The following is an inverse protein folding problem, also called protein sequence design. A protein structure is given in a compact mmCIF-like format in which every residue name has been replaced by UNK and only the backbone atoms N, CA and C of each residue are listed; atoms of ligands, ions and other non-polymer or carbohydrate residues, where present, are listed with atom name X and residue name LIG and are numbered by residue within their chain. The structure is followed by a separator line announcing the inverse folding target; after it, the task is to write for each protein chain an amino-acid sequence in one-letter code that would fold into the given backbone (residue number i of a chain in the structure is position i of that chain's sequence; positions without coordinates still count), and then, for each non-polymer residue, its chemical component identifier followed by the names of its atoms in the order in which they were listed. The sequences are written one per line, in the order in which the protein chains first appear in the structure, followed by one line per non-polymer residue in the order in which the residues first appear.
data_IF_660816817597
#
_entry.id   IF_660816817597
#
_cell.length_a   1.000
_cell.length_b   1.000
_cell.length_c   1.000
_cell.angle_alpha   90.00
_cell.angle_beta   90.00
_cell.angle_gamma   90.00
#
_symmetry.space_group_name_H-M   'P 1'
#
loop_
_entity.id
_entity.type
_entity.pdbx_description
1 polymer ?
#
# COMPACT_ATOMS: atom_id res chain seq x y z
N UNK A 1 -7.40 -22.55 0.58
CA UNK A 1 -8.33 -21.72 -0.85
C UNK A 1 -9.18 -20.80 -0.37
N UNK A 2 -9.45 -19.51 -1.62
CA UNK A 2 -10.75 -18.59 -0.99
C UNK A 2 -11.38 -18.42 -2.41
N UNK A 3 -12.33 -19.27 -2.35
CA UNK A 3 -13.48 -19.68 -3.29
C UNK A 3 -14.54 -18.32 -3.84
N UNK A 4 -14.22 -17.56 -3.14
CA UNK A 4 -14.94 -15.89 -3.54
C UNK A 4 -14.13 -15.18 -4.18
N UNK A 5 -12.41 -15.26 -4.47
CA UNK A 5 -11.82 -14.35 -4.92
C UNK A 5 -11.45 -15.42 -6.34
N UNK A 6 -12.12 -14.29 -7.35
CA UNK A 6 -12.24 -14.96 -9.28
C UNK A 6 -10.87 -14.15 -9.53
N UNK A 7 -10.35 -13.02 -8.99
CA UNK A 7 -9.48 -12.32 -9.78
C UNK A 7 -8.49 -11.70 -8.86
N UNK A 8 -7.04 -12.08 -9.06
CA UNK A 8 -6.11 -11.24 -8.90
C UNK A 8 -5.30 -10.11 -9.24
N UNK A 9 -5.03 -8.81 -8.83
CA UNK A 9 -4.40 -8.04 -9.18
C UNK A 9 -3.23 -8.25 -8.70
N UNK A 10 -2.13 -8.29 -9.62
CA UNK A 10 -0.38 -7.46 -9.14
C UNK A 10 0.10 -6.66 -9.75
N UNK A 11 0.51 -5.84 -9.00
CA UNK A 11 1.36 -4.58 -9.16
C UNK A 11 2.13 -4.43 -10.04
N UNK A 12 3.01 -5.08 -10.57
CA UNK A 12 4.05 -5.16 -11.00
C UNK A 12 3.84 -5.66 -12.19
N UNK A 13 3.39 -6.61 -12.45
CA UNK A 13 2.38 -7.52 -13.35
C UNK A 13 1.53 -7.16 -13.91
N UNK A 14 0.35 -5.94 -13.71
CA UNK A 14 -0.73 -5.49 -14.45
C UNK A 14 -0.48 -3.80 -14.78
N UNK A 15 0.46 -3.66 -14.40
CA UNK A 15 1.07 -1.91 -14.65
C UNK A 15 2.15 -2.43 -15.69
N UNK A 16 1.58 -1.39 -16.74
CA UNK A 16 3.24 -1.01 -18.07
C UNK A 16 4.37 -1.11 -17.02
N UNK A 17 5.15 -1.83 -17.06
CA UNK A 17 6.45 -2.07 -16.80
C UNK A 17 7.78 -1.67 -18.36
N UNK A 18 8.87 -1.32 -17.65
CA UNK A 18 10.15 -1.61 -17.78
C UNK A 18 10.59 -0.23 -18.68
N UNK A 19 11.83 -0.11 -19.63
CA UNK A 19 12.55 1.08 -20.19
C UNK A 19 11.81 1.32 -21.81
N UNK A 20 11.49 0.47 -22.23
CA UNK A 20 10.87 0.39 -24.04
C UNK A 20 9.22 0.84 -23.64
N UNK A 21 8.43 1.27 -22.45
CA UNK A 21 7.34 1.86 -22.98
C UNK A 21 7.16 2.69 -23.86
N UNK A 22 6.61 2.63 -24.93
CA UNK A 22 6.24 3.93 -25.58
C UNK A 22 4.97 4.98 -24.88
N UNK A 23 4.84 6.17 -25.47
CA UNK A 23 4.48 7.57 -24.57
C UNK A 23 2.72 7.01 -24.29
N UNK A 24 2.56 6.25 -24.83
CA UNK A 24 0.72 5.42 -24.33
C UNK A 24 0.92 5.02 -23.18
N UNK A 25 1.98 3.99 -22.98
CA UNK A 25 1.84 2.82 -21.93
C UNK A 25 2.90 3.65 -20.57
N UNK A 26 3.30 4.51 -21.14
CA UNK A 26 4.23 5.47 -20.06
C UNK A 26 3.58 6.62 -19.54
N UNK A 27 2.22 7.08 -20.28
CA UNK A 27 1.38 7.68 -19.98
C UNK A 27 -0.14 7.12 -18.87
N UNK A 28 -0.45 5.69 -19.46
CA UNK A 28 -0.91 4.62 -18.51
C UNK A 28 -0.14 4.72 -17.07
N UNK A 29 0.59 4.09 -17.05
CA UNK A 29 1.64 4.00 -16.24
C UNK A 29 1.54 5.42 -15.06
N UNK A 30 1.94 6.39 -15.22
CA UNK A 30 2.05 7.55 -14.79
C UNK A 30 0.37 8.28 -14.33
N UNK A 31 -0.86 7.59 -14.84
CA UNK A 31 -2.13 7.65 -14.69
C UNK A 31 -2.77 6.90 -13.21
N UNK A 32 -2.27 5.44 -13.73
CA UNK A 32 -2.38 4.52 -12.74
C UNK A 32 -1.89 4.53 -11.66
N UNK A 33 -0.29 5.37 -11.23
CA UNK A 33 0.22 5.88 -9.87
C UNK A 33 -0.75 6.98 -9.34
N UNK A 34 -1.17 7.47 -9.80
CA UNK A 34 -2.40 8.84 -8.90
C UNK A 34 -3.54 7.94 -8.16
N UNK A 35 -4.11 6.97 -9.02
CA UNK A 35 -4.76 5.89 -8.30
C UNK A 35 -4.77 4.55 -7.41
N UNK A 36 -3.63 3.91 -7.58
CA UNK A 36 -3.13 2.94 -7.39
C UNK A 36 -3.31 3.22 -5.43
N UNK A 37 -3.04 3.98 -5.52
CA UNK A 37 -3.49 3.67 -3.42
C UNK A 37 -4.83 3.40 -3.34
N UNK A 38 -6.03 3.31 -4.13
CA UNK A 38 -7.23 3.31 -3.90
C UNK A 38 -7.61 1.91 -3.94
N UNK A 39 -6.70 1.11 -4.87
CA UNK A 39 -6.82 -0.09 -4.69
C UNK A 39 -6.43 -0.56 -3.78
N UNK A 40 -5.25 -0.71 -2.74
CA UNK A 40 -5.27 -0.59 -1.64
C UNK A 40 -6.21 -0.45 -0.65
N UNK A 41 -6.58 0.95 -0.74
CA UNK A 41 -7.86 1.27 0.51
C UNK A 41 -8.82 0.41 0.23
N UNK A 42 -9.16 -0.04 -0.68
CA UNK A 42 -10.63 -0.66 -1.17
C UNK A 42 -10.84 -2.34 -1.68
N UNK A 43 -9.16 -2.70 -1.98
CA UNK A 43 -9.45 -4.30 -2.05
C UNK A 43 -8.70 -5.49 -1.08
N UNK A 44 -9.17 -6.39 -0.96
CA UNK A 44 -8.59 -7.34 -0.14
C UNK A 44 -7.12 -7.47 -0.37
N UNK A 45 -6.08 -7.41 0.45
CA UNK A 45 -4.61 -7.33 0.02
C UNK A 45 -3.88 -8.77 0.64
N UNK A 46 -3.25 -9.23 -0.46
CA UNK A 46 -2.23 -9.90 -0.06
C UNK A 46 -1.10 -9.69 0.23
N UNK A 47 -0.55 -9.63 1.36
CA UNK A 47 1.13 -9.50 1.81
C UNK A 47 1.88 -10.53 1.69
N UNK A 48 2.78 -10.36 0.61
CA UNK A 48 3.73 -11.21 0.54
C UNK A 48 5.17 -11.25 1.21
N UNK A 49 5.39 -11.70 2.25
CA UNK A 49 6.47 -11.36 3.20
C UNK A 49 7.61 -12.13 3.26
N UNK A 50 8.61 -11.50 3.21
CA UNK A 50 10.03 -11.66 2.82
C UNK A 50 10.84 -10.66 4.08
N UNK A 51 11.86 -10.98 4.54
CA UNK A 51 12.53 -10.31 5.68
C UNK A 51 13.14 -8.37 4.74
N UNK A 52 12.62 -8.73 3.99
CA UNK A 52 13.21 -7.05 3.39
C UNK A 52 12.14 -6.52 2.95
N UNK A 53 10.96 -7.27 3.41
CA UNK A 53 9.26 -6.47 3.08
C UNK A 53 9.57 -5.13 3.53
N UNK A 54 9.83 -4.89 4.64
CA UNK A 54 9.53 -3.79 5.25
C UNK A 54 10.32 -2.65 5.30
N UNK A 55 11.82 -3.25 5.17
CA UNK A 55 12.30 -1.76 4.51
C UNK A 55 12.05 -1.21 2.78
N UNK A 56 11.30 -1.69 2.39
CA UNK A 56 10.76 -1.28 0.94
C UNK A 56 9.83 -0.29 0.93
N UNK A 57 10.11 0.88 0.15
CA UNK A 57 9.42 2.09 0.42
C UNK A 57 7.11 1.14 0.19
N UNK A 58 7.50 1.06 -1.41
CA UNK A 58 5.92 0.40 -1.94
C UNK A 58 5.49 -0.90 -1.31
N UNK A 59 6.20 -1.85 -0.94
CA UNK A 59 5.30 -2.64 0.28
C UNK A 59 4.98 -1.90 1.38
N UNK A 60 6.18 -1.35 1.95
CA UNK A 60 5.48 -0.39 3.86
C UNK A 60 4.30 0.47 3.31
N UNK A 61 4.47 1.05 2.26
CA UNK A 61 3.13 2.14 2.18
C UNK A 61 1.76 1.90 1.46
N UNK A 62 2.10 0.64 0.56
CA UNK A 62 0.67 -0.81 0.20
C UNK A 62 0.45 -1.34 1.58
N UNK A 63 1.04 -1.88 2.20
CA UNK A 63 0.80 -2.20 3.75
C UNK A 63 -0.09 -1.43 4.68
N UNK A 64 0.24 -0.22 4.35
CA UNK A 64 -0.31 0.85 5.20
C UNK A 64 -1.48 1.30 5.28
N UNK A 65 -1.87 1.56 3.50
CA UNK A 65 -3.27 1.92 3.01
C UNK A 65 -4.03 0.45 3.13
N UNK A 66 -3.35 -0.56 2.77
CA UNK A 66 -4.45 -2.03 2.94
C UNK A 66 -4.91 -1.87 4.56
N UNK A 67 -4.62 -1.34 5.28
CA UNK A 67 -4.78 -1.32 6.93
C UNK A 67 -6.00 -0.43 7.43
N UNK A 68 -5.92 0.97 6.44
CA UNK A 68 -6.69 1.99 6.60
C UNK A 68 -8.28 1.78 5.92
N UNK A 69 -9.03 2.51 6.37
CA UNK A 69 -10.00 2.77 6.47
C UNK A 69 -10.92 3.81 6.00
N UNK A 70 -11.31 4.21 4.84
CA UNK A 70 -12.07 5.55 4.13
C UNK A 70 -13.16 5.79 5.23
N UNK A 71 -13.28 7.35 5.82
CA UNK A 71 -14.34 7.50 6.25
C UNK A 71 -14.87 8.80 6.18
N UNK A 72 -16.25 9.86 6.69
CA UNK A 72 -16.37 11.04 6.25
C UNK A 72 -14.94 11.93 6.99
N UNK A 73 -14.27 12.05 7.92
CA UNK A 73 -13.25 12.66 8.50
C UNK A 73 -11.68 12.63 7.90
N UNK A 74 -11.66 11.31 6.47
CA UNK A 74 -10.75 11.26 5.94
C UNK A 74 -10.07 9.45 5.95
N UNK A 75 -8.84 9.75 6.42
CA UNK A 75 -8.51 8.12 6.52
C UNK A 75 -7.91 7.63 8.32
N UNK A 76 -8.29 6.58 8.50
CA UNK A 76 -7.98 6.06 9.90
C UNK A 76 -7.83 4.66 10.02
N UNK A 77 -7.23 3.94 10.99
CA UNK A 77 -6.98 2.49 10.94
C UNK A 77 -8.50 1.70 11.20
N UNK A 78 -8.42 0.73 10.52
CA UNK A 78 -8.92 -0.43 10.30
C UNK A 78 -9.54 -1.18 11.37
N UNK A 79 -10.78 -1.19 12.09
CA UNK A 79 -10.57 -2.20 13.22
C UNK A 79 -10.16 -3.90 13.05
N UNK A 80 -9.95 -4.11 13.95
CA UNK A 80 -8.86 -5.39 13.78
C UNK A 80 -9.83 -6.74 12.67
N UNK A 81 -11.23 -7.32 13.34
CA UNK A 81 -12.62 -7.87 12.63
C UNK A 81 -12.51 -6.80 11.20
N UNK A 82 -12.59 -6.20 10.77
CA UNK A 82 -12.74 -5.76 9.17
C UNK A 82 -11.63 -5.82 8.81
N UNK A 83 -10.63 -6.00 8.86
CA UNK A 83 -8.93 -5.99 8.36
C UNK A 83 -9.41 -6.89 6.91
N UNK A 84 -8.91 -6.05 5.99
CA UNK A 84 -8.58 -6.66 4.68
C UNK A 84 -7.53 -7.22 4.16
N UNK A 85 -6.36 -7.38 4.95
CA UNK A 85 -5.04 -7.32 5.13
C UNK A 85 -4.91 -8.92 5.16
N UNK A 86 -4.51 -9.98 4.73
CA UNK A 86 -3.95 -11.19 4.44
C UNK A 86 -2.16 -11.29 4.49
N UNK A 87 -1.45 -11.46 5.78
CA UNK A 87 -0.11 -12.04 5.77
C UNK A 87 0.29 -13.45 5.17
N UNK A 88 1.19 -13.43 4.02
CA UNK A 88 1.61 -15.05 4.19
C UNK A 88 3.31 -15.06 4.08
N UNK A 89 4.01 -15.17 5.13
CA UNK A 89 5.74 -15.16 4.87
C UNK A 89 6.46 -16.44 3.78
N UNK A 90 7.01 -15.95 3.06
CA UNK A 90 7.99 -16.43 2.51
C UNK A 90 9.42 -16.49 2.56
N UNK A 91 10.04 -17.39 2.45
CA UNK A 91 11.66 -17.94 2.33
C UNK A 91 11.79 -18.29 3.87
N UNK A 92 12.80 -17.48 4.30
CA UNK A 92 12.89 -17.62 5.82
C UNK A 92 12.51 -16.88 6.50
N UNK A 93 11.84 -16.33 6.24
CA UNK A 93 10.63 -15.10 7.22
C UNK A 93 9.63 -15.78 7.60
N UNK A 94 9.08 -17.42 6.91
CA UNK A 94 8.45 -18.48 7.17
C UNK A 94 8.15 -19.18 8.64
N UNK A 95 9.49 -19.51 8.67
CA UNK A 95 10.03 -20.05 10.28
C UNK A 95 9.29 -18.81 11.58
N UNK A 96 9.17 -17.87 11.18
CA UNK A 96 8.86 -16.91 12.37
C UNK A 96 7.66 -16.31 11.99
N UNK A 97 6.70 -16.80 10.85
CA UNK A 97 5.12 -16.02 10.24
C UNK A 97 4.75 -15.15 11.14
N UNK A 98 4.35 -15.67 12.07
CA UNK A 98 3.49 -14.70 13.36
C UNK A 98 3.79 -13.67 13.65
N UNK A 99 5.23 -13.96 14.17
CA UNK A 99 5.95 -12.69 14.46
C UNK A 99 6.09 -11.42 12.86
N UNK A 100 6.11 -11.59 12.33
CA UNK A 100 6.26 -10.94 11.11
C UNK A 100 4.99 -10.56 10.71
N UNK A 101 3.83 -11.21 11.22
CA UNK A 101 2.72 -10.41 10.89
C UNK A 101 2.67 -9.78 12.21
N UNK A 102 3.00 -9.34 13.38
CA UNK A 102 3.00 -8.57 14.17
C UNK A 102 3.55 -7.28 14.23
N UNK A 103 4.84 -7.81 13.76
CA UNK A 103 6.15 -6.03 13.51
C UNK A 103 5.08 -5.50 12.06
N UNK A 104 4.64 -6.40 11.10
CA UNK A 104 4.39 -5.68 9.99
C UNK A 104 2.91 -4.37 10.84
N UNK A 105 2.06 -5.15 11.52
CA UNK A 105 1.40 -4.45 12.36
C UNK A 105 1.69 -3.78 13.13
N UNK A 106 2.37 -3.91 14.14
CA UNK A 106 2.56 -2.65 14.71
C UNK A 106 3.70 -1.40 14.53
N UNK A 107 4.07 -1.75 12.70
CA UNK A 107 4.89 -0.45 12.36
C UNK A 107 3.83 0.25 12.08
N UNK A 108 2.43 -0.47 10.71
CA UNK A 108 1.82 0.19 10.52
C UNK A 108 0.49 0.77 10.52
N UNK A 109 0.06 0.15 11.26
CA UNK A 109 -1.60 -0.15 11.52
C UNK A 109 -2.41 0.84 12.27
N UNK A 110 -1.60 1.41 13.27
CA UNK A 110 -2.08 2.61 14.00
C UNK A 110 -2.07 3.61 13.76
N UNK A 111 -0.88 4.07 12.50
CA UNK A 111 -0.10 5.67 12.09
C UNK A 111 -1.33 5.88 11.27
N UNK A 112 -1.19 7.56 11.82
CA UNK A 112 -2.08 8.42 11.02
C UNK A 112 -1.52 8.23 9.57
N UNK A 113 -1.98 9.24 8.65
CA UNK A 113 -0.95 9.65 6.88
C UNK A 113 -0.31 10.64 7.95
N UNK A 114 0.21 11.52 8.56
CA UNK A 114 0.82 11.94 8.57
C UNK A 114 1.92 11.66 9.62
N UNK A 115 1.69 10.42 10.03
CA UNK A 115 2.94 9.92 10.94
C UNK A 115 3.30 8.77 9.69
N UNK A 116 2.30 7.98 9.04
CA UNK A 116 3.14 7.09 8.23
C UNK A 116 3.75 7.74 7.36
N UNK A 117 3.23 8.85 7.00
CA UNK A 117 4.13 10.11 5.93
C UNK A 117 5.60 9.97 6.30
N UNK A 118 5.67 10.38 7.39
CA UNK A 118 7.48 10.74 8.32
C UNK A 118 7.93 9.83 8.31
N UNK A 119 7.02 8.36 8.50
CA UNK A 119 8.07 7.09 8.92
C UNK A 119 8.42 6.44 7.50
N UNK A 120 7.50 6.58 6.42
CA UNK A 120 8.00 6.00 4.98
C UNK A 120 9.22 7.23 4.77
N UNK A 121 9.49 8.21 4.92
CA UNK A 121 10.19 9.19 4.37
C UNK A 121 11.35 9.07 5.16
N UNK A 122 11.75 8.41 5.76
CA UNK A 122 12.96 7.96 6.49
C UNK A 122 14.05 7.25 5.46
N UNK A 123 15.61 7.15 5.87
CA UNK A 123 16.65 7.12 4.56
C UNK A 123 16.59 5.60 4.77
N UNK A 124 16.39 4.75 5.54
CA UNK A 124 16.15 3.26 5.82
C UNK A 124 15.03 2.93 5.12
N UNK A 125 14.01 3.19 4.77
CA UNK A 125 13.40 2.87 3.80
C UNK A 125 13.85 2.93 2.17
N UNK A 126 14.17 2.29 1.63
CA UNK A 126 14.55 2.01 0.43
C UNK A 126 13.55 1.87 -0.91
N UNK A 127 13.92 2.45 -1.48
CA UNK A 127 13.06 2.62 -2.77
C UNK A 127 13.83 2.95 -4.39
N UNK A 128 13.72 2.21 -5.07
CA UNK A 128 14.69 2.06 -6.55
C UNK A 128 14.16 3.53 -7.65
N UNK A 129 13.51 4.20 -7.06
CA UNK A 129 12.79 5.59 -7.68
C UNK A 129 12.24 6.45 -6.98
N UNK A 130 13.40 6.95 -6.83
CA UNK A 130 13.06 8.28 -5.72
C UNK A 130 12.11 9.21 -5.88
N UNK A 131 11.91 9.65 -7.15
CA UNK A 131 10.87 10.66 -7.65
C UNK A 131 9.76 9.86 -7.38
N UNK A 132 9.35 8.55 -7.23
CA UNK A 132 8.04 8.42 -7.30
C UNK A 132 7.93 8.32 -5.66
N UNK A 133 8.71 7.61 -4.55
CA UNK A 133 8.72 8.15 -3.56
C UNK A 133 8.28 9.34 -3.26
N UNK A 134 8.79 10.59 -3.35
CA UNK A 134 8.54 12.04 -3.04
C UNK A 134 6.86 12.14 -3.89
N UNK A 135 6.54 12.14 -4.92
CA UNK A 135 5.00 11.75 -5.56
C UNK A 135 4.02 11.39 -4.67
N UNK A 136 4.64 10.03 -3.94
CA UNK A 136 3.52 9.41 -3.68
C UNK A 136 3.50 10.02 -2.02
N UNK A 137 4.43 10.39 -1.49
CA UNK A 137 4.06 11.13 0.26
C UNK A 137 3.75 12.31 0.06
N UNK A 138 3.96 13.33 -1.42
CA UNK A 138 3.14 14.50 -1.20
C UNK A 138 1.55 13.85 -1.79
N UNK A 139 1.59 13.05 -2.34
CA UNK A 139 -0.07 12.03 -2.80
C UNK A 139 -0.39 11.44 -1.51
N UNK A 140 -0.14 11.45 -0.32
CA UNK A 140 -0.13 11.01 1.42
C UNK A 140 -0.82 12.00 2.00
N UNK A 141 0.21 13.39 1.48
CA UNK A 141 -0.85 14.14 2.06
C UNK A 141 -1.71 14.41 1.96
N UNK A 142 -2.28 14.73 0.71
CA UNK A 142 -3.49 15.62 0.15
C UNK A 142 -4.42 13.88 0.35
N UNK A 143 -4.36 13.00 0.33
CA UNK A 143 -5.24 11.76 0.49
C UNK A 143 -6.41 11.89 0.98
N UNK A 144 -6.03 12.03 2.30
CA UNK A 144 -7.03 11.92 3.15
C UNK A 144 -8.63 13.16 3.11
N UNK A 145 -8.13 14.23 2.40
CA UNK A 145 -8.81 15.18 2.22
C UNK A 145 -9.61 14.98 0.53
N UNK A 146 -9.11 13.83 0.01
CA UNK A 146 -9.39 13.33 -1.18
C UNK A 146 -10.82 12.60 -0.79
N UNK A 147 -10.36 11.66 0.20
CA UNK A 147 -11.22 10.32 0.30
C UNK A 147 -12.32 11.65 0.83
N UNK A 148 -12.20 12.33 2.03
CA UNK A 148 -13.18 13.14 2.10
C UNK A 148 -14.40 13.88 1.63
N UNK A 149 -13.52 14.46 0.49
CA UNK A 149 -14.56 15.15 -0.81
C UNK A 149 -15.41 14.21 -1.64
N UNK A 150 -14.96 12.76 -1.90
CA UNK A 150 -15.17 11.57 -2.58
C UNK A 150 -16.82 11.32 -1.23
N UNK A 151 -16.23 11.19 -0.27
CA UNK A 151 -17.64 10.83 0.57
C UNK A 151 -18.70 11.77 1.20
N UNK A 152 -18.33 12.79 0.44
CA UNK A 152 -19.67 14.11 0.88
C UNK A 152 -20.24 13.93 -0.82
N UNK A 153 -20.11 12.97 -1.75
CA UNK A 153 -20.98 12.98 -2.97
C UNK A 153 -21.66 11.16 -3.08
N UNK A 154 -21.30 10.58 -2.11
CA UNK A 154 -21.89 9.36 -2.03
C UNK A 154 -22.98 8.79 -0.91
#
# INVERSE_FOLDING_TARGET
ENPRIKWVWLDFHCLPQGKDLDLELRTLFQKSLKIINYLYLSLTVLVIFDFQYIGRFWTSYEAWLSMQTTRSDGLGPTPLDDMRVEVRCVGAANSVARSCKQILLSAWHQLSPEAARRELAHSDIQVTNMKDKMEQLERLKALPDLVRSAMLHL
#
